data_IF_064809689943
#
_entry.id   IF_064809689943
#
_cell.length_a   1.000
_cell.length_b   1.000
_cell.length_c   1.000
_cell.angle_alpha   90.00
_cell.angle_beta   90.00
_cell.angle_gamma   90.00
#
_symmetry.space_group_name_H-M   'P 1'
#
loop_
_entity.id
_entity.type
_entity.pdbx_description
1 polymer ?
#
# COMPACT_ATOMS: atom_id res chain seq x y z
N UNK A 1 -7.21 -6.36 -15.28
CA UNK A 1 -6.92 -6.83 -14.34
C UNK A 1 -4.98 -7.42 -14.19
N UNK A 2 -4.73 -7.43 -13.66
CA UNK A 2 -3.13 -7.88 -13.45
C UNK A 2 -2.57 -6.53 -14.03
N UNK A 3 -2.76 -5.07 -14.01
CA UNK A 3 -2.04 -3.68 -13.88
C UNK A 3 -1.09 -3.35 -13.24
N UNK A 4 0.59 -2.98 -13.78
CA UNK A 4 1.13 -2.51 -12.62
C UNK A 4 0.93 -0.96 -12.93
N UNK A 5 0.76 -0.28 -11.66
CA UNK A 5 0.61 1.31 -11.89
C UNK A 5 1.49 2.26 -11.29
N UNK A 6 1.19 3.39 -11.63
CA UNK A 6 1.71 4.51 -10.87
C UNK A 6 1.48 5.41 -10.60
N UNK A 7 0.65 6.50 -9.26
CA UNK A 7 0.48 7.74 -9.42
C UNK A 7 1.57 8.22 -9.24
N UNK A 8 1.80 9.71 -9.94
CA UNK A 8 2.88 10.17 -9.51
C UNK A 8 2.08 11.66 -9.06
N UNK A 9 2.29 11.91 -7.68
CA UNK A 9 1.64 13.02 -7.16
C UNK A 9 2.14 13.90 -6.12
N UNK A 10 2.73 15.39 -6.61
CA UNK A 10 3.19 16.18 -5.38
C UNK A 10 2.69 15.84 -4.38
N UNK A 11 3.49 16.51 -3.25
CA UNK A 11 2.60 16.47 -1.80
C UNK A 11 1.37 17.76 -1.73
N UNK A 12 0.65 17.15 -0.83
CA UNK A 12 -0.68 18.05 -1.08
C UNK A 12 -1.88 18.15 -2.28
N UNK A 13 -1.80 17.15 -3.14
CA UNK A 13 -2.27 17.21 -4.69
C UNK A 13 -3.90 16.10 -4.76
N UNK A 14 -4.45 15.73 -3.63
CA UNK A 14 -5.58 15.24 -3.37
C UNK A 14 -5.17 13.81 -3.88
N UNK A 15 -4.18 13.18 -3.69
CA UNK A 15 -3.22 11.62 -3.74
C UNK A 15 -4.43 10.35 -2.94
N UNK A 16 -4.36 10.93 -1.62
CA UNK A 16 -5.50 10.36 -1.10
C UNK A 16 -6.85 10.16 -1.24
N UNK A 17 -7.81 10.96 -1.84
CA UNK A 17 -8.77 11.52 -2.61
C UNK A 17 -8.87 10.38 -3.84
N UNK A 18 -8.20 10.76 -4.49
CA UNK A 18 -8.26 9.64 -5.51
C UNK A 18 -8.07 8.43 -5.25
N UNK A 19 -7.28 7.88 -4.42
CA UNK A 19 -7.02 6.69 -4.28
C UNK A 19 -8.20 5.70 -3.51
N UNK A 20 -8.89 6.79 -2.56
CA UNK A 20 -10.21 6.54 -2.00
C UNK A 20 -11.43 5.85 -3.00
N UNK A 21 -11.32 7.40 -4.00
CA UNK A 21 -12.40 6.95 -5.64
C UNK A 21 -11.83 5.95 -6.39
N UNK A 22 -11.02 5.62 -6.45
CA UNK A 22 -10.09 4.43 -7.18
C UNK A 22 -10.63 3.20 -6.17
N UNK A 23 -10.81 2.78 -5.07
CA UNK A 23 -10.73 1.89 -4.09
C UNK A 23 -11.98 2.04 -4.15
N UNK A 24 -13.24 2.82 -4.03
CA UNK A 24 -15.04 2.65 -4.40
C UNK A 24 -15.00 2.20 -5.10
N UNK A 25 -14.44 2.66 -6.24
CA UNK A 25 -15.02 2.53 -7.86
C UNK A 25 -14.30 0.95 -8.25
N UNK A 26 -13.54 0.32 -7.69
CA UNK A 26 -13.16 -1.10 -7.72
C UNK A 26 -14.44 -1.90 -7.10
N UNK A 27 -14.28 -1.94 -5.71
CA UNK A 27 -15.48 -2.69 -4.43
C UNK A 27 -16.85 -2.49 -5.26
N UNK A 28 -17.03 -1.22 -5.86
CA UNK A 28 -18.29 -1.02 -6.45
C UNK A 28 -18.90 -2.03 -7.76
N UNK A 29 -17.80 -1.97 -8.96
CA UNK A 29 -18.21 -2.31 -9.54
C UNK A 29 -17.27 -3.92 -10.52
N UNK A 30 -16.37 -3.92 -9.31
CA UNK A 30 -15.50 -5.16 -9.51
C UNK A 30 -15.59 -5.74 -8.18
N UNK A 31 -16.79 -6.37 -7.50
CA UNK A 31 -17.06 -6.78 -5.85
C UNK A 31 -16.38 -7.96 -5.73
N UNK A 32 -16.12 -8.82 -6.87
CA UNK A 32 -15.42 -10.00 -7.04
C UNK A 32 -14.08 -10.11 -6.56
N UNK A 33 -13.23 -9.21 -6.82
CA UNK A 33 -11.81 -8.68 -6.45
C UNK A 33 -11.68 -8.18 -5.13
N UNK A 34 -10.30 -8.98 -4.55
CA UNK A 34 -10.01 -8.69 -3.12
C UNK A 34 -9.03 -7.46 -2.96
N UNK A 35 -9.86 -6.51 -2.88
CA UNK A 35 -9.06 -5.21 -2.45
C UNK A 35 -8.26 -4.56 -0.86
N UNK A 36 -7.09 -4.55 -0.62
CA UNK A 36 -6.29 -4.51 -0.24
C UNK A 36 -5.22 -2.87 -0.47
N UNK A 37 -5.99 -2.28 0.68
CA UNK A 37 -5.70 -0.85 0.73
C UNK A 37 -3.97 -1.18 1.73
N UNK A 38 -3.04 -0.80 1.46
CA UNK A 38 -1.70 -0.71 2.15
C UNK A 38 -0.92 0.60 2.51
N UNK A 39 -1.00 0.82 3.77
CA UNK A 39 -0.49 2.10 4.05
C UNK A 39 0.88 1.91 4.95
N UNK A 40 1.87 2.50 4.56
CA UNK A 40 3.32 2.65 4.81
C UNK A 40 3.41 3.76 5.42
N UNK A 41 4.18 4.04 6.66
CA UNK A 41 4.46 5.29 7.07
C UNK A 41 3.77 6.54 6.95
N UNK A 42 2.29 6.14 6.78
CA UNK A 42 0.84 7.51 6.72
C UNK A 42 0.74 7.79 8.27
N UNK A 43 0.13 9.26 8.45
CA UNK A 43 -0.32 9.77 9.73
C UNK A 43 -1.58 8.58 9.96
N UNK A 44 -1.84 8.32 11.57
CA UNK A 44 -2.85 7.64 12.14
C UNK A 44 -4.11 8.11 11.53
N UNK A 45 -4.28 9.36 11.59
CA UNK A 45 -5.74 10.17 11.59
C UNK A 45 -6.00 9.69 9.73
N UNK A 46 -5.24 9.65 8.84
CA UNK A 46 -5.41 9.50 7.59
C UNK A 46 -5.48 7.65 7.43
N UNK A 47 -4.99 7.03 8.01
CA UNK A 47 -5.40 5.20 8.42
C UNK A 47 -6.74 4.92 8.75
N UNK A 48 -6.82 5.84 9.93
CA UNK A 48 -7.95 6.06 10.35
C UNK A 48 -9.75 6.28 9.65
N UNK A 49 -9.08 7.35 8.56
CA UNK A 49 -10.21 7.85 7.57
C UNK A 49 -9.93 7.01 6.17
N UNK A 50 -8.78 6.62 5.44
CA UNK A 50 -8.88 5.10 4.83
C UNK A 50 -10.46 3.66 5.50
N UNK A 51 -10.11 3.63 6.89
CA UNK A 51 -10.92 2.54 7.00
C UNK A 51 -12.31 2.81 7.47
N UNK A 52 -12.50 4.24 7.34
CA UNK A 52 -13.72 4.17 7.56
C UNK A 52 -14.70 4.40 6.47
N UNK A 53 -13.99 4.76 4.91
CA UNK A 53 -14.35 5.40 4.03
C UNK A 53 -14.57 4.41 2.76
N UNK A 54 -13.58 3.36 2.84
CA UNK A 54 -12.85 2.67 1.89
C UNK A 54 -13.82 0.78 2.03
N UNK A 55 -14.25 0.36 1.46
CA UNK A 55 -15.03 -1.01 1.79
C UNK A 55 -13.38 -2.09 0.88
N UNK A 56 -12.68 -2.48 1.32
CA UNK A 56 -11.67 -3.05 1.47
C UNK A 56 -11.23 -3.19 2.82
N UNK A 57 -9.99 -4.54 2.46
CA UNK A 57 -9.12 -4.36 3.71
C UNK A 57 -8.01 -3.88 3.79
N UNK A 58 -7.98 -2.95 4.71
CA UNK A 58 -7.00 -2.18 4.95
C UNK A 58 -5.68 -2.36 6.33
N UNK A 59 -4.60 -2.50 5.85
CA UNK A 59 -3.56 -2.82 6.11
C UNK A 59 -2.53 -1.80 6.49
N UNK A 60 -2.07 -1.47 7.83
CA UNK A 60 -1.15 -0.34 7.92
C UNK A 60 -0.19 -0.76 8.82
N UNK A 61 1.01 0.31 8.66
CA UNK A 61 1.76 0.81 9.10
C UNK A 61 2.32 2.02 9.56
N UNK A 62 1.92 2.81 10.21
CA UNK A 62 1.79 4.15 10.49
C UNK A 62 3.44 4.50 10.93
N UNK A 63 4.08 6.32 10.80
CA UNK A 63 4.80 6.37 10.77
C UNK A 63 6.17 6.24 12.15
N UNK A 64 5.17 6.17 13.55
CA UNK A 64 5.66 5.95 14.67
C UNK A 64 6.36 4.64 14.79
N UNK A 65 6.12 3.86 13.80
CA UNK A 65 6.47 2.07 13.58
C UNK A 65 7.87 2.13 12.83
N UNK A 66 8.84 1.30 13.68
CA UNK A 66 10.15 0.74 12.82
C UNK A 66 10.04 1.15 11.15
N UNK A 67 11.38 1.23 10.67
CA UNK A 67 11.82 0.56 9.06
C UNK A 67 11.42 -0.95 8.74
N UNK A 68 11.72 -1.60 10.05
CA UNK A 68 11.88 -3.22 9.79
C UNK A 68 10.40 -3.57 9.62
N UNK A 69 9.21 -3.36 10.49
CA UNK A 69 7.83 -3.11 10.68
C UNK A 69 7.60 -2.41 9.34
N UNK A 70 7.59 -1.67 8.88
CA UNK A 70 6.62 -1.57 7.49
C UNK A 70 7.24 -2.68 5.86
N UNK A 71 8.60 -3.08 5.90
CA UNK A 71 8.89 -3.76 5.47
C UNK A 71 8.65 -4.89 5.60
N UNK A 72 8.37 -5.83 6.85
CA UNK A 72 7.71 -7.08 7.59
C UNK A 72 6.59 -6.99 6.98
N UNK A 73 5.55 -5.90 7.25
CA UNK A 73 3.75 -5.82 7.02
C UNK A 73 3.76 -5.81 5.11
N UNK A 74 4.63 -4.81 5.05
CA UNK A 74 4.42 -5.17 2.73
C UNK A 74 4.66 -6.40 2.48
N UNK A 75 5.72 -7.13 2.96
CA UNK A 75 6.37 -8.67 2.49
C UNK A 75 4.58 -10.05 2.97
N UNK A 76 4.24 -9.37 4.39
CA UNK A 76 3.63 -10.24 4.53
C UNK A 76 2.21 -10.24 3.63
N UNK A 77 1.77 -8.83 3.20
CA UNK A 77 0.28 -8.42 2.37
C UNK A 77 0.86 -8.85 0.63
N UNK A 78 2.20 -8.89 0.52
CA UNK A 78 2.29 -9.35 -0.81
C UNK A 78 2.22 -10.72 -0.45
N UNK A 79 2.58 -11.97 0.30
CA UNK A 79 2.86 -12.97 0.10
C UNK A 79 1.02 -13.34 0.24
N UNK A 80 0.20 -12.89 1.58
CA UNK A 80 -1.00 -12.83 0.84
C UNK A 80 -1.82 -13.14 -0.74
N UNK A 81 -1.50 -11.41 -0.89
CA UNK A 81 -2.19 -11.77 -2.20
C UNK A 81 -1.60 -12.46 -3.38
N UNK A 82 -0.17 -12.68 -3.37
CA UNK A 82 0.19 -14.21 -4.44
C UNK A 82 -0.41 -15.51 -3.59
N UNK A 83 -0.56 -15.75 -2.74
CA UNK A 83 -1.10 -17.22 -2.15
C UNK A 83 -2.73 -16.58 -2.54
N UNK A 84 -3.48 -15.71 -2.35
CA UNK A 84 -4.86 -15.64 -3.18
C UNK A 84 -4.75 -15.80 -4.78
N UNK A 85 -3.95 -14.75 -5.14
CA UNK A 85 -3.88 -15.39 -7.23
C UNK A 85 -3.16 -16.84 -7.33
N UNK A 86 -2.75 -17.34 -6.09
CA UNK A 86 -2.59 -19.00 -6.73
C UNK A 86 -3.65 -19.60 -6.52
N UNK A 87 -4.86 -19.18 -5.48
CA UNK A 87 -6.08 -19.68 -5.55
C UNK A 87 -6.75 -19.32 -6.23
N UNK A 88 -7.10 -18.66 -7.81
CA UNK A 88 -7.54 -18.28 -8.66
C UNK A 88 -8.06 -16.85 -8.40
N UNK A 89 -7.98 -16.34 -7.46
CA UNK A 89 -8.72 -14.77 -6.84
C UNK A 89 -7.76 -13.30 -8.03
N UNK A 90 -8.76 -12.47 -7.99
CA UNK A 90 -8.36 -11.20 -8.63
C UNK A 90 -7.88 -10.67 -7.06
N UNK A 91 -6.77 -9.84 -7.07
CA UNK A 91 -6.40 -9.25 -6.12
C UNK A 91 -5.47 -8.01 -6.33
N UNK A 92 -6.22 -6.91 -5.67
CA UNK A 92 -5.59 -5.80 -5.94
C UNK A 92 -5.26 -5.25 -4.54
N UNK A 93 -3.78 -4.50 -4.99
CA UNK A 93 -2.92 -3.85 -3.91
C UNK A 93 -2.98 -2.53 -4.07
N UNK A 94 -4.04 -1.75 -3.45
CA UNK A 94 -3.76 0.02 -3.13
C UNK A 94 -2.33 0.24 -2.16
N UNK A 95 -1.11 0.40 -2.37
CA UNK A 95 0.04 0.58 -1.74
C UNK A 95 0.08 2.63 -1.64
N UNK A 96 0.06 3.06 -0.79
CA UNK A 96 0.60 4.45 -0.55
C UNK A 96 1.06 4.29 0.85
N UNK A 97 2.69 4.66 0.68
CA UNK A 97 3.23 4.92 -0.54
C UNK A 97 4.56 3.94 -1.18
N UNK A 98 4.77 3.73 -2.39
CA UNK A 98 6.09 2.97 -2.76
C UNK A 98 7.29 3.98 -2.40
N UNK A 99 6.82 5.25 -2.21
CA UNK A 99 8.48 5.76 -2.14
C UNK A 99 8.63 5.32 -1.05
N UNK A 100 7.72 5.90 0.38
CA UNK A 100 7.99 5.34 1.57
C UNK A 100 8.60 4.08 1.96
N UNK A 101 8.30 3.27 1.44
CA UNK A 101 8.61 1.27 1.51
C UNK A 101 9.73 1.59 0.99
N UNK A 102 10.22 2.11 -0.25
CA UNK A 102 11.31 1.93 -0.40
C UNK A 102 12.54 2.64 0.22
N UNK A 103 11.64 3.63 1.01
CA UNK A 103 13.15 4.45 1.84
C UNK A 103 13.54 3.49 3.33
N UNK A 104 12.47 2.38 3.68
CA UNK A 104 12.21 1.49 4.60
C UNK A 104 13.15 0.57 4.41
N UNK A 105 13.24 -0.20 2.87
CA UNK A 105 14.10 -0.68 2.38
C UNK A 105 15.78 -0.35 2.13
N UNK A 106 15.76 0.69 2.18
CA UNK A 106 17.40 1.73 2.12
C UNK A 106 18.01 1.51 3.31
N UNK A 107 16.91 1.98 4.37
CA UNK A 107 17.24 1.67 6.24
C UNK A 107 17.45 0.51 6.51
N UNK A 108 17.18 -0.61 6.10
CA UNK A 108 17.30 -1.71 6.58
C UNK A 108 18.27 -2.58 5.96
N UNK A 109 19.17 -2.01 4.75
CA UNK A 109 19.77 -2.73 3.75
C UNK A 109 21.03 -2.81 4.22
N UNK A 110 21.95 -3.57 4.52
CA UNK A 110 23.59 -3.84 4.90
C UNK A 110 23.83 -2.65 3.86
N UNK A 111 24.77 -2.14 4.19
CA UNK A 111 25.72 -0.75 4.08
C UNK A 111 26.40 -1.57 2.25
N UNK A 112 26.43 -1.58 1.26
CA UNK A 112 26.79 -1.82 0.51
C UNK A 112 28.43 -1.11 -0.04
N UNK A 113 28.88 -0.10 0.71
CA UNK A 113 29.64 0.51 0.37
C UNK A 113 29.58 1.56 -0.58
N UNK A 114 28.57 1.66 -1.47
CA UNK A 114 28.00 2.19 -2.58
C UNK A 114 26.84 3.20 -2.24
N UNK A 115 27.15 4.42 -2.00
CA UNK A 115 25.50 5.28 -1.88
C UNK A 115 25.34 5.88 -3.57
N UNK A 116 24.25 5.56 -3.47
CA UNK A 116 23.41 5.92 -5.40
C UNK A 116 22.82 7.58 -5.03
N UNK A 117 23.16 8.38 -5.43
CA UNK A 117 22.55 9.95 -5.40
C UNK A 117 21.49 9.95 -6.73
#
# INVERSE_FOLDING_TARGET
>A
KGQRGIIVAPPKTGKTTLLKEIANTISYNHPEVYLIILLIDERPEEVTDMQRNVNGEVVSSTFDEPAEKHVKVANIVLQKAKRMVECGHDVVILLDSITRLARAYNTVSPTSGKVLS
#
